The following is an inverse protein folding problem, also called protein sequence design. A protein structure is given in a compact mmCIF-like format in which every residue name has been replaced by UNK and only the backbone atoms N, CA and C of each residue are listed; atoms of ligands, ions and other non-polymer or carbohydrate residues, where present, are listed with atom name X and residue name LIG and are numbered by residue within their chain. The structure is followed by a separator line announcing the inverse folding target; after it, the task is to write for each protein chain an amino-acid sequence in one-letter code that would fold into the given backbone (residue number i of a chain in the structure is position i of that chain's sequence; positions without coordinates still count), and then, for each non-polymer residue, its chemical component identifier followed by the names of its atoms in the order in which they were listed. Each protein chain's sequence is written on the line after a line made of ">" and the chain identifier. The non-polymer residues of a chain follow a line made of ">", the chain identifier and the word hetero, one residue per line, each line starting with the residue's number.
data_IF_364562501611
#
_entry.id   IF_364562501611
#
_cell.length_a   1.000
_cell.length_b   1.000
_cell.length_c   1.000
_cell.angle_alpha   90.00
_cell.angle_beta   90.00
_cell.angle_gamma   90.00
#
_symmetry.space_group_name_H-M   'P 1'
#
loop_
_entity.id
_entity.type
_entity.pdbx_description
1 polymer ?
#
# COMPACT_ATOMS: atom_id res chain seq x y z
N UNK A 1 14.74 -6.49 -23.17
CA UNK A 1 15.20 -7.86 -24.21
C UNK A 1 15.07 -9.13 -23.78
N UNK A 2 15.65 -8.76 -21.90
CA UNK A 2 15.26 -10.49 -21.18
C UNK A 2 14.75 -11.33 -21.07
N UNK A 3 12.74 -10.93 -21.10
CA UNK A 3 11.97 -10.87 -21.31
C UNK A 3 11.47 -11.72 -22.30
N UNK A 4 11.92 -11.63 -23.71
CA UNK A 4 11.58 -12.56 -24.28
C UNK A 4 12.28 -13.78 -24.70
N UNK A 5 12.85 -13.95 -23.41
CA UNK A 5 13.70 -15.64 -23.30
C UNK A 5 13.23 -16.17 -22.15
N UNK A 6 12.40 -16.10 -21.16
CA UNK A 6 11.74 -17.02 -20.23
C UNK A 6 10.93 -17.86 -20.87
N UNK A 7 11.16 -18.59 -20.13
CA UNK A 7 10.18 -20.47 -21.00
C UNK A 7 9.05 -20.42 -20.25
N UNK A 8 8.12 -21.14 -20.75
CA UNK A 8 6.69 -21.08 -20.28
C UNK A 8 6.74 -21.86 -18.69
N UNK A 9 7.70 -22.63 -18.49
CA UNK A 9 7.99 -23.48 -17.45
C UNK A 9 8.37 -22.51 -16.24
N UNK A 10 9.37 -21.77 -16.59
CA UNK A 10 9.30 -20.56 -15.87
C UNK A 10 8.63 -19.64 -15.37
N UNK A 11 7.86 -19.16 -16.33
CA UNK A 11 6.77 -18.23 -16.36
C UNK A 11 6.01 -18.66 -15.28
N UNK A 12 5.69 -20.09 -15.44
CA UNK A 12 4.55 -20.46 -14.48
C UNK A 12 5.23 -20.33 -12.93
N UNK A 13 6.51 -20.82 -12.63
CA UNK A 13 7.29 -20.92 -11.52
C UNK A 13 7.27 -19.74 -10.66
N UNK A 14 7.05 -18.59 -11.50
CA UNK A 14 7.25 -17.54 -10.88
C UNK A 14 5.96 -17.04 -9.83
N UNK A 15 7.29 -16.61 -8.64
CA UNK A 15 6.61 -16.07 -7.04
C UNK A 15 5.72 -14.52 -7.76
N UNK A 16 4.59 -14.09 -7.08
CA UNK A 16 3.81 -12.86 -7.21
C UNK A 16 4.75 -11.79 -7.80
N UNK A 17 5.41 -11.63 -6.52
CA UNK A 17 6.78 -10.45 -7.01
C UNK A 17 7.56 -10.27 -8.75
N UNK A 18 7.43 -11.41 -8.94
CA UNK A 18 8.22 -11.53 -10.29
C UNK A 18 7.18 -11.57 -11.28
N UNK A 19 6.22 -12.00 -11.37
CA UNK A 19 5.13 -12.23 -12.04
C UNK A 19 4.61 -10.89 -12.14
N UNK A 20 4.18 -10.45 -11.32
CA UNK A 20 3.95 -8.55 -11.74
C UNK A 20 4.98 -7.95 -12.19
N UNK A 21 5.79 -8.08 -11.88
CA UNK A 21 7.03 -7.54 -12.72
C UNK A 21 6.99 -7.99 -14.50
N UNK A 22 7.07 -9.19 -14.45
CA UNK A 22 6.94 -9.50 -15.83
C UNK A 22 5.42 -8.93 -16.63
N UNK A 23 4.22 -8.93 -16.17
CA UNK A 23 3.16 -7.90 -16.54
C UNK A 23 3.15 -6.74 -16.76
N UNK A 24 4.49 -5.97 -16.13
CA UNK A 24 4.44 -4.46 -15.98
C UNK A 24 2.72 -4.20 -15.40
N UNK A 25 2.70 -4.58 -14.04
CA UNK A 25 1.95 -4.76 -13.67
C UNK A 25 1.90 -3.58 -12.27
N UNK A 26 1.31 -2.31 -11.62
CA UNK A 26 1.89 -1.73 -11.02
C UNK A 26 1.25 -2.06 -9.56
N UNK A 27 1.85 -2.01 -8.28
CA UNK A 27 1.29 -2.49 -7.13
C UNK A 27 0.40 -0.72 -6.69
N UNK A 28 -0.70 -1.63 -6.57
CA UNK A 28 -1.31 -0.23 -6.09
C UNK A 28 -1.97 -0.36 -4.68
N UNK A 29 -2.02 0.62 -3.63
CA UNK A 29 -2.88 0.57 -2.44
C UNK A 29 -3.90 -0.09 -2.59
N UNK A 30 -4.73 -0.60 -1.13
CA UNK A 30 -6.07 -0.88 -1.43
C UNK A 30 -6.82 0.63 -1.83
N UNK A 31 -8.07 0.31 -2.73
CA UNK A 31 -8.79 1.16 -3.25
C UNK A 31 -8.37 1.60 -4.79
N UNK A 32 -7.18 2.00 -4.59
CA UNK A 32 -6.38 2.53 -6.12
C UNK A 32 -6.38 3.72 -5.90
N UNK A 33 -6.61 4.65 -7.10
CA UNK A 33 -6.90 5.73 -7.37
C UNK A 33 -7.34 6.50 -6.56
N UNK A 34 -8.71 6.00 -5.64
CA UNK A 34 -9.89 6.65 -5.07
C UNK A 34 -9.57 6.62 -3.89
N UNK A 35 -8.49 5.39 -2.96
CA UNK A 35 -8.39 5.79 -1.53
C UNK A 35 -7.04 7.30 -2.04
N UNK A 36 -5.86 7.33 -3.23
CA UNK A 36 -5.31 8.72 -3.11
C UNK A 36 -5.84 9.75 -3.22
N UNK A 37 -7.08 9.59 -4.05
CA UNK A 37 -7.96 11.18 -3.72
C UNK A 37 -8.50 10.81 -2.16
N UNK A 38 -9.29 10.08 -1.53
CA UNK A 38 -9.74 10.53 -0.70
C UNK A 38 -9.38 10.91 0.63
N UNK A 39 -7.80 10.06 0.30
CA UNK A 39 -6.86 10.78 1.30
C UNK A 39 -5.91 12.31 1.03
N UNK A 40 -5.77 12.70 -0.12
CA UNK A 40 -5.57 14.08 -0.48
C UNK A 40 -6.84 15.02 0.19
N UNK A 41 -8.20 14.64 -0.18
CA UNK A 41 -9.46 15.40 0.07
C UNK A 41 -9.33 15.75 1.55
N UNK A 42 -9.10 14.48 2.57
CA UNK A 42 -9.57 14.21 3.66
C UNK A 42 -7.89 15.29 4.93
N UNK A 43 -6.85 14.70 3.89
CA UNK A 43 -6.35 15.37 4.94
C UNK A 43 -5.01 16.93 4.13
N UNK A 44 -5.81 17.51 3.51
CA UNK A 44 -5.39 18.98 3.50
C UNK A 44 -3.91 19.16 2.71
N UNK A 45 -3.34 17.57 2.45
CA UNK A 45 -2.14 18.27 1.69
C UNK A 45 -2.10 18.45 0.46
N UNK A 46 -1.20 19.75 -0.47
CA UNK A 46 -1.31 20.51 -0.90
C UNK A 46 0.15 20.61 -1.87
N UNK A 47 0.74 22.00 -3.07
CA UNK A 47 1.67 21.67 -3.28
C UNK A 47 3.15 22.07 -2.73
N UNK A 48 2.81 22.90 -1.35
CA UNK A 48 3.86 22.64 -0.24
C UNK A 48 4.03 21.85 0.67
N UNK A 49 3.03 20.03 0.74
CA UNK A 49 3.42 19.48 1.54
C UNK A 49 4.98 18.69 1.47
N UNK A 50 5.32 18.35 2.25
CA UNK A 50 6.27 17.12 1.55
C UNK A 50 5.49 16.26 2.45
N UNK A 51 5.74 15.03 1.72
CA UNK A 51 5.01 13.76 1.72
C UNK A 51 6.00 12.02 2.02
N UNK A 52 5.73 11.49 2.57
CA UNK A 52 7.00 10.16 3.14
C UNK A 52 5.65 8.78 2.90
N UNK A 53 6.15 8.36 1.47
CA UNK A 53 5.37 6.69 1.50
C UNK A 53 6.27 5.95 1.96
N UNK A 54 5.87 5.08 2.66
CA UNK A 54 6.67 4.21 3.37
C UNK A 54 6.16 2.68 2.43
N UNK A 55 7.55 1.80 2.03
CA UNK A 55 6.63 0.78 0.91
C UNK A 55 6.20 0.93 0.09
N UNK A 56 6.91 1.76 -0.95
CA UNK A 56 6.61 2.79 -2.02
C UNK A 56 6.49 1.44 -3.04
N UNK A 57 7.14 0.39 -3.02
CA UNK A 57 7.08 -0.80 -4.16
C UNK A 57 7.32 0.42 -5.45
N UNK A 58 6.51 0.29 -6.71
CA UNK A 58 6.68 0.62 -7.97
C UNK A 58 6.37 2.39 -8.06
N UNK A 59 6.12 2.78 -7.02
CA UNK A 59 5.64 4.17 -7.12
C UNK A 59 4.19 4.95 -7.72
N UNK A 60 3.12 3.87 -7.53
CA UNK A 60 1.98 3.88 -7.51
C UNK A 60 1.43 5.31 -6.96
N UNK A 61 1.53 4.64 -6.04
CA UNK A 61 0.76 5.95 -4.58
C UNK A 61 1.41 7.63 -4.52
N UNK A 62 3.06 7.41 -4.48
CA UNK A 62 3.76 8.59 -4.06
C UNK A 62 3.59 9.35 -5.88
N UNK A 63 3.55 9.03 -7.35
CA UNK A 63 3.66 9.00 -8.30
C UNK A 63 2.26 9.95 -8.29
N UNK A 64 1.29 9.47 -7.72
CA UNK A 64 -0.26 10.01 -8.22
C UNK A 64 -0.70 10.86 -6.75
N UNK A 65 -0.15 10.97 -5.83
CA UNK A 65 -0.39 11.91 -4.74
C UNK A 65 0.52 13.32 -5.68
N UNK A 66 1.69 13.20 -5.94
CA UNK A 66 2.56 14.23 -6.71
C UNK A 66 1.70 14.71 -7.61
N UNK A 67 1.13 13.73 -8.69
CA UNK A 67 0.20 14.32 -9.71
C UNK A 67 -0.59 15.39 -9.41
N UNK A 68 -1.87 14.57 -8.49
CA UNK A 68 -3.06 15.03 -8.26
C UNK A 68 -2.80 16.59 -7.09
N UNK A 69 -2.21 16.62 -6.28
CA UNK A 69 -1.65 17.31 -5.26
C UNK A 69 -0.82 18.90 -5.82
N UNK A 70 0.11 18.48 -5.97
CA UNK A 70 1.76 19.35 -6.71
C UNK A 70 2.28 18.69 -5.62
N UNK A 71 2.42 18.26 -4.39
CA UNK A 71 2.96 18.13 -3.35
C UNK A 71 4.46 17.19 -3.49
N UNK A 72 5.92 17.67 -3.08
CA UNK A 72 6.88 17.11 -3.02
C UNK A 72 6.50 15.34 -2.54
N UNK A 73 6.96 14.45 -2.80
CA UNK A 73 7.18 12.94 -2.54
C UNK A 73 8.05 12.20 -2.50
N UNK A 74 8.12 12.04 -0.92
CA UNK A 74 9.55 11.09 -0.90
C UNK A 74 9.07 9.40 -0.71
N UNK A 75 9.05 8.01 -1.62
CA UNK A 75 9.05 6.91 -1.51
C UNK A 75 9.72 6.29 -0.92
N UNK A 76 9.72 5.49 0.12
CA UNK A 76 10.65 4.16 0.80
C UNK A 76 10.62 2.90 0.64
N UNK A 77 11.38 2.15 0.00
CA UNK A 77 11.56 0.53 0.01
C UNK A 77 12.79 -0.02 0.22
N UNK A 78 12.69 -1.00 0.38
CA UNK A 78 13.50 -2.13 0.79
C UNK A 78 14.13 -2.95 -0.54
N UNK A 79 12.96 -2.86 -1.81
CA UNK A 79 13.66 -3.41 -2.93
C UNK A 79 14.04 -2.35 -3.84
N UNK A 80 15.36 -2.27 -3.85
CA UNK A 80 16.24 -1.65 -5.52
C UNK A 80 15.45 -1.72 -6.50
N UNK A 81 15.01 -3.11 -6.81
CA UNK A 81 14.34 -2.98 -8.44
C UNK A 81 13.32 -2.28 -8.50
N UNK A 82 12.28 -2.42 -7.22
CA UNK A 82 11.09 -1.86 -6.97
C UNK A 82 11.14 -0.06 -7.39
N UNK A 83 11.93 0.50 -6.70
CA UNK A 83 12.83 1.87 -6.69
C UNK A 83 13.31 1.93 -8.37
N UNK A 84 14.13 1.25 -9.02
CA UNK A 84 14.57 1.73 -10.37
C UNK A 84 13.20 1.38 -10.97
N UNK A 85 12.25 0.84 -11.21
CA UNK A 85 10.77 0.89 -11.73
C UNK A 85 10.25 2.26 -11.43
N UNK A 86 10.00 2.56 -10.18
CA UNK A 86 9.22 3.87 -9.63
C UNK A 86 9.83 5.19 -10.18
N UNK A 87 11.60 4.63 -10.49
CA UNK A 87 11.65 6.19 -10.75
C UNK A 87 11.73 6.53 -12.70
N UNK A 88 11.88 5.08 -13.26
CA UNK A 88 11.03 5.04 -14.13
C UNK A 88 9.77 5.57 -14.84
N UNK A 89 8.86 5.24 -13.92
CA UNK A 89 7.26 5.60 -14.06
C UNK A 89 7.17 7.45 -13.22
N UNK A 90 8.31 7.31 -12.65
CA UNK A 90 8.03 9.25 -12.21
C UNK A 90 8.70 9.96 -13.59
N UNK A 91 9.54 9.73 -14.61
CA UNK A 91 9.98 9.97 -15.72
C UNK A 91 9.40 10.23 -16.79
N UNK A 92 8.70 8.72 -16.95
CA UNK A 92 7.32 8.54 -18.10
C UNK A 92 6.13 9.59 -17.66
N UNK A 93 6.00 9.91 -16.74
CA UNK A 93 5.03 10.96 -15.99
C UNK A 93 5.67 12.73 -15.70
N UNK A 94 6.52 12.66 -16.14
CA UNK A 94 7.80 14.03 -16.29
C UNK A 94 7.53 14.37 -14.71
N UNK A 95 7.57 13.53 -13.46
CA UNK A 95 7.19 14.38 -12.10
C UNK A 95 8.25 13.67 -11.66
N UNK A 96 9.89 13.59 -12.00
CA UNK A 96 10.83 12.91 -11.42
C UNK A 96 11.51 14.18 -10.87
N UNK A 97 11.20 15.45 -11.13
CA UNK A 97 11.20 16.79 -10.18
C UNK A 97 10.41 16.65 -9.12
N UNK A 98 9.21 15.94 -8.32
CA UNK A 98 8.37 16.10 -7.63
C UNK A 98 8.59 14.64 -6.89
N UNK A 99 9.00 13.79 -7.09
CA UNK A 99 9.26 12.30 -6.50
C UNK A 99 10.25 11.44 -6.12
N UNK A 100 10.38 11.73 -5.16
CA UNK A 100 12.31 10.63 -5.10
C UNK A 100 11.95 9.79 -4.35
N UNK A 101 12.67 8.79 -5.07
CA UNK A 101 12.24 7.37 -4.00
C UNK A 101 14.13 7.21 -3.93
N UNK A 102 13.86 6.44 -2.65
CA UNK A 102 15.49 6.05 -1.77
C UNK A 102 15.17 4.59 -1.30
N UNK A 103 16.20 3.85 -1.12
CA UNK A 103 16.97 2.63 -0.28
C UNK A 103 16.59 2.77 1.25
N UNK A 104 15.45 2.73 1.82
CA UNK A 104 15.38 2.86 3.31
C UNK A 104 14.60 2.03 3.93
N UNK A 105 15.06 1.40 5.19
CA UNK A 105 14.51 0.87 6.44
C UNK A 105 13.42 1.75 7.22
N UNK A 106 11.98 1.15 7.00
CA UNK A 106 11.00 1.57 7.81
C UNK A 106 11.09 1.67 9.72
N UNK A 107 11.94 0.73 9.89
CA UNK A 107 12.39 0.16 11.19
C UNK A 107 13.32 1.45 11.97
N UNK A 108 14.32 2.03 10.73
CA UNK A 108 15.31 3.07 11.17
C UNK A 108 15.28 4.07 10.44
N UNK A 109 14.49 5.12 10.04
CA UNK A 109 14.57 6.01 8.90
C UNK A 109 15.73 7.10 9.14
N UNK A 110 16.30 7.33 7.85
CA UNK A 110 17.73 8.59 8.38
C UNK A 110 17.35 9.94 8.36
N UNK A 111 15.81 10.26 8.27
CA UNK A 111 15.40 11.59 8.13
C UNK A 111 15.14 11.91 9.51
N UNK A 112 15.48 13.35 9.48
CA UNK A 112 15.16 14.37 10.67
C UNK A 112 14.21 14.13 11.21
N UNK A 113 13.97 14.25 12.50
CA UNK A 113 12.83 14.59 13.08
C UNK A 113 11.60 15.59 12.20
N UNK A 114 10.60 16.06 12.55
CA UNK A 114 9.37 16.65 12.05
C UNK A 114 9.40 17.24 10.67
N UNK A 115 10.12 16.05 9.70
CA UNK A 115 10.36 16.64 8.83
C UNK A 115 8.84 16.77 7.35
N UNK A 116 8.34 15.71 7.32
CA UNK A 116 7.39 15.43 6.52
C UNK A 116 5.87 15.87 7.42
N UNK A 117 4.79 16.68 6.22
CA UNK A 117 3.67 17.03 6.59
C UNK A 117 2.59 15.95 6.78
N UNK A 118 2.87 14.22 5.65
CA UNK A 118 1.80 13.45 5.76
C UNK A 118 3.15 12.45 5.48
N UNK A 119 2.75 11.50 6.51
CA UNK A 119 3.86 9.90 6.04
C UNK A 119 2.20 8.91 6.38
N UNK A 120 2.65 8.08 5.14
CA UNK A 120 1.45 7.60 4.44
C UNK A 120 2.10 5.50 4.33
N UNK A 121 1.34 4.94 4.98
CA UNK A 121 2.20 3.72 5.41
C UNK A 121 0.45 2.60 4.66
N UNK A 122 0.73 2.17 3.85
CA UNK A 122 -0.46 1.40 2.93
C UNK A 122 0.32 -0.03 3.46
N UNK A 123 -0.74 -1.26 4.21
CA UNK A 123 -0.51 -2.46 4.21
C UNK A 123 1.04 -3.09 4.96
N UNK A 124 2.14 -1.88 4.43
CA UNK A 124 3.39 -2.33 4.62
C UNK A 124 4.14 -2.74 6.03
N UNK A 125 3.34 -2.15 7.06
CA UNK A 125 3.56 -2.45 8.29
C UNK A 125 3.26 -3.95 8.61
N UNK A 126 1.86 -4.52 7.66
CA UNK A 126 1.76 -5.93 8.20
C UNK A 126 3.28 -6.74 8.19
N UNK A 127 4.29 -6.38 7.30
CA UNK A 127 5.20 -7.16 6.62
C UNK A 127 6.49 -6.88 7.98
N UNK A 128 6.80 -5.89 8.60
CA UNK A 128 7.84 -5.42 9.28
C UNK A 128 7.86 -6.22 10.70
N UNK A 129 9.25 -6.58 10.64
CA UNK A 129 9.20 -7.53 11.80
C UNK A 129 8.87 -7.01 13.32
N UNK A 130 9.45 -5.40 13.33
CA UNK A 130 9.66 -4.75 14.65
C UNK A 130 8.21 -3.58 14.10
N UNK A 131 7.46 -3.62 13.97
CA UNK A 131 6.00 -2.29 14.23
C UNK A 131 5.93 -1.27 15.00
N UNK A 132 6.39 -1.84 16.14
CA UNK A 132 6.51 -0.70 16.92
C UNK A 132 7.50 0.33 17.12
N UNK A 133 9.12 -0.26 15.91
CA UNK A 133 10.36 0.90 15.72
C UNK A 133 9.69 1.31 14.65
N UNK A 134 8.77 0.77 13.31
CA UNK A 134 8.61 1.44 12.73
C UNK A 134 7.50 2.74 12.64
N UNK A 135 6.32 2.32 13.46
CA UNK A 135 5.56 3.18 14.01
C UNK A 135 6.26 4.45 14.93
N UNK A 136 7.05 4.15 15.60
CA UNK A 136 7.70 5.06 16.28
C UNK A 136 8.84 6.03 15.30
N UNK A 137 9.58 5.56 14.32
CA UNK A 137 9.79 5.96 13.25
C UNK A 137 8.91 7.33 12.41
N UNK A 138 7.89 6.13 12.40
CA UNK A 138 6.68 7.36 11.03
C UNK A 138 5.82 8.78 12.14
N UNK A 139 6.22 8.45 13.72
CA UNK A 139 5.71 9.46 14.34
C UNK A 139 6.84 10.24 14.23
N UNK A 140 8.39 9.95 14.49
CA UNK A 140 9.20 10.89 15.16
C UNK A 140 9.45 11.45 13.66
N UNK A 141 9.35 11.07 12.32
CA UNK A 141 9.62 11.80 11.10
C UNK A 141 8.61 12.91 10.50
N UNK A 142 6.60 12.54 10.92
CA UNK A 142 5.69 13.34 10.99
C UNK A 142 6.11 14.72 12.02
N UNK A 143 5.63 15.78 11.55
CA UNK A 143 5.92 16.90 12.17
C UNK A 143 4.56 17.14 13.07
N UNK A 144 4.51 17.79 13.96
CA UNK A 144 3.44 18.22 14.83
C UNK A 144 1.80 18.89 13.92
N UNK A 145 0.97 18.80 13.65
CA UNK A 145 0.20 18.57 12.95
C UNK A 145 0.12 18.21 11.92
N UNK A 146 1.14 17.49 11.52
CA UNK A 146 1.03 16.48 10.41
C UNK A 146 -0.01 15.42 10.48
N UNK A 147 -0.16 14.87 9.23
CA UNK A 147 -1.21 13.34 9.16
C UNK A 147 -0.04 12.08 9.23
N UNK A 148 -0.95 11.15 10.00
CA UNK A 148 0.04 9.86 9.60
C UNK A 148 -1.38 8.98 9.08
N UNK A 149 -1.18 8.72 7.97
CA UNK A 149 -2.24 7.91 6.97
C UNK A 149 -2.36 6.24 7.38
N UNK A 150 -3.03 5.68 7.48
CA UNK A 150 -2.81 3.95 7.21
C UNK A 150 -3.52 3.72 6.87
N UNK A 151 -3.34 2.33 5.70
CA UNK A 151 -4.59 1.55 5.43
C UNK A 151 -4.21 0.38 5.19
N UNK A 152 -4.66 -0.60 6.92
CA UNK A 152 -4.28 -1.68 6.72
C UNK A 152 -5.37 -2.75 6.24
N UNK A 153 -4.79 -3.71 5.10
CA UNK A 153 -6.07 -4.67 5.09
C UNK A 153 -5.98 -5.48 6.32
N UNK A 154 -7.13 -6.01 6.50
CA UNK A 154 -7.59 -7.08 7.72
C UNK A 154 -8.52 -7.90 7.43
N UNK A 155 -8.76 -9.21 8.38
CA UNK A 155 -10.21 -10.17 8.29
C UNK A 155 -10.99 -9.73 8.73
N UNK A 156 -12.04 -9.40 8.29
CA UNK A 156 -13.61 -9.52 8.71
C UNK A 156 -14.07 -10.34 8.86
N UNK A 157 -13.98 -11.97 8.17
CA UNK A 157 -14.18 -13.32 8.62
C UNK A 157 -12.56 -13.92 8.66
N UNK A 158 -13.00 -15.11 9.49
CA UNK A 158 -11.85 -15.88 10.01
C UNK A 158 -11.33 -16.39 8.55
N UNK A 159 -10.60 -16.19 8.63
CA UNK A 159 -9.90 -17.28 6.91
C UNK A 159 -9.29 -18.66 7.32
N UNK A 160 -9.79 -19.63 6.37
CA UNK A 160 -8.81 -20.84 6.67
C UNK A 160 -7.90 -20.91 6.31
N UNK A 161 -7.01 -21.37 7.40
CA UNK A 161 -5.33 -21.50 7.92
C UNK A 161 -4.39 -22.43 6.58
N UNK A 162 -4.90 -23.36 5.47
CA UNK A 162 -4.62 -23.07 4.57
C UNK A 162 -4.56 -22.06 3.26
N UNK A 163 -5.47 -21.21 3.06
CA UNK A 163 -5.68 -20.09 2.58
C UNK A 163 -4.97 -19.16 2.85
N UNK A 164 -4.78 -18.57 4.29
CA UNK A 164 -3.18 -17.86 4.62
C UNK A 164 -2.16 -17.94 4.48
N UNK A 165 -1.51 -19.55 4.31
CA UNK A 165 -0.16 -20.08 4.44
C UNK A 165 -0.73 -20.37 2.46
N UNK A 166 -1.25 -20.38 1.86
CA UNK A 166 -0.98 -20.49 0.13
C UNK A 166 -0.79 -18.61 -0.07
N UNK A 167 -1.71 -18.11 0.29
CA UNK A 167 -1.76 -16.95 0.42
C UNK A 167 0.36 -16.14 0.68
N UNK A 168 0.54 -17.34 1.84
CA UNK A 168 1.98 -16.36 1.91
C UNK A 168 3.07 -17.01 1.27
N UNK A 169 2.50 -18.09 0.89
CA UNK A 169 3.58 -18.70 -0.12
C UNK A 169 3.83 -17.82 -1.23
N UNK A 170 2.61 -17.17 -2.28
CA UNK A 170 2.15 -16.71 -3.46
C UNK A 170 2.85 -15.40 -3.13
N UNK A 171 2.88 -14.87 -2.29
CA UNK A 171 3.43 -13.32 -2.05
C UNK A 171 5.06 -13.51 -1.78
N UNK A 172 5.82 -14.21 -1.11
CA UNK A 172 7.11 -15.02 -0.45
C UNK A 172 6.94 -14.38 0.83
N UNK A 173 5.76 -13.82 1.50
CA UNK A 173 5.82 -13.23 3.16
C UNK A 173 4.53 -14.27 3.65
N UNK A 174 5.11 -13.90 5.39
CA UNK A 174 3.82 -14.42 6.23
C UNK A 174 3.14 -13.35 6.28
N UNK A 175 1.73 -13.53 5.71
CA UNK A 175 0.79 -13.01 6.01
C UNK A 175 -0.06 -13.28 7.85
N UNK A 176 -0.10 -12.34 8.39
CA UNK A 176 -1.03 -12.22 9.74
C UNK A 176 -2.33 -11.61 9.63
N UNK A 177 -2.82 -13.00 10.11
CA UNK A 177 -4.51 -12.71 10.32
C UNK A 177 -4.93 -11.49 11.75
N UNK A 178 -4.50 -10.12 11.26
CA UNK A 178 -5.10 -9.73 11.82
C UNK A 178 -6.18 -8.79 11.95
N UNK A 179 -7.21 -8.30 12.26
CA UNK A 179 -8.06 -7.65 12.96
C UNK A 179 -8.35 -5.89 13.00
N UNK A 180 -9.11 -4.91 12.54
CA UNK A 180 -9.50 -3.71 12.08
C UNK A 180 -8.89 -3.28 13.56
N UNK A 181 -9.92 -3.75 15.19
CA UNK A 181 -9.28 -3.35 16.34
C UNK A 181 -7.50 -3.53 16.63
N UNK A 182 -7.15 -4.72 15.96
CA UNK A 182 -5.65 -4.98 16.48
C UNK A 182 -5.16 -3.62 15.74
N UNK A 183 -5.07 -2.75 14.82
CA UNK A 183 -4.13 -2.04 13.83
C UNK A 183 -4.77 -0.95 15.17
N UNK A 184 -5.72 -0.84 15.23
CA UNK A 184 -6.14 0.94 16.18
C UNK A 184 -5.17 0.38 17.49
N UNK A 185 -5.64 -0.77 18.00
CA UNK A 185 -4.63 -0.30 19.09
C UNK A 185 -3.44 -0.90 19.22
N UNK A 186 -3.11 -0.99 17.89
CA UNK A 186 -1.19 -1.09 17.54
C UNK A 186 -0.77 0.55 17.58
N UNK A 187 -1.40 1.33 16.76
CA UNK A 187 -1.17 2.52 16.74
C UNK A 187 -1.17 3.44 18.26
N UNK A 188 -2.40 3.06 18.68
CA UNK A 188 -2.71 4.07 19.99
C UNK A 188 -1.88 3.46 20.77
N UNK A 189 -1.29 2.26 21.22
CA UNK A 189 -0.44 2.04 22.06
C UNK A 189 0.91 2.67 21.58
N UNK A 190 1.29 2.62 20.23
CA UNK A 190 2.91 3.05 20.46
C UNK A 190 3.00 4.60 20.64
N UNK A 191 1.72 5.35 19.75
CA UNK A 191 1.30 7.26 20.64
C UNK A 191 1.53 7.16 21.97
N UNK A 192 0.86 6.27 23.19
CA UNK A 192 0.70 6.23 24.72
C UNK A 192 2.54 5.69 25.12
N UNK A 193 2.89 5.05 24.33
CA UNK A 193 4.68 4.60 25.02
C UNK A 193 5.40 5.78 24.34
N UNK A 194 5.16 6.65 22.79
CA UNK A 194 6.14 7.30 23.10
C UNK A 194 5.84 8.84 23.54
N UNK A 195 4.69 9.14 24.03
CA UNK A 195 4.04 10.13 24.39
C UNK A 195 4.23 11.53 23.46
N UNK A 196 3.77 10.87 22.19
CA UNK A 196 3.20 11.34 21.12
C UNK A 196 1.75 11.62 20.66
N UNK A 197 0.70 12.39 21.01
CA UNK A 197 -0.44 12.37 21.10
C UNK A 197 -1.10 12.32 19.22
N UNK A 198 -1.54 11.14 19.43
CA UNK A 198 -2.67 10.81 17.82
C UNK A 198 -4.04 11.27 17.95
N UNK A 199 -4.42 12.25 17.63
CA UNK A 199 -5.81 11.93 17.33
C UNK A 199 -6.26 11.20 16.26
N UNK A 200 -7.20 10.49 16.03
CA UNK A 200 -7.82 9.56 14.86
C UNK A 200 -9.08 10.82 14.54
N UNK A 201 -8.77 11.47 13.49
CA UNK A 201 -9.56 12.27 12.98
C UNK A 201 -10.73 11.87 11.49
N UNK A 202 -9.97 11.21 10.81
CA UNK A 202 -10.90 10.24 9.75
C UNK A 202 -10.94 8.86 9.82
N UNK A 203 -12.33 7.97 9.53
CA UNK A 203 -12.00 6.70 9.62
C UNK A 203 -12.88 6.31 8.55
N UNK A 204 -12.51 5.39 7.78
CA UNK A 204 -13.58 4.92 6.63
C UNK A 204 -12.99 3.70 5.84
N UNK A 205 -14.23 2.36 6.14
CA UNK A 205 -14.15 1.07 5.91
C UNK A 205 -14.75 0.81 4.51
N UNK A 206 -14.19 -0.43 4.31
CA UNK A 206 -14.39 -0.80 2.58
C UNK A 206 -13.98 -2.18 2.78
N UNK A 207 -14.64 -3.01 2.37
CA UNK A 207 -14.68 -4.47 1.78
C UNK A 207 -14.44 -4.47 0.39
N UNK A 208 -13.34 -5.90 0.03
CA UNK A 208 -13.26 -5.94 -1.25
C UNK A 208 -14.46 -6.60 -2.09
N UNK A 209 -14.93 -6.10 -3.39
CA UNK A 209 -16.45 -6.91 -4.40
C UNK A 209 -15.04 -7.96 -4.95
N UNK A 210 -16.49 -9.23 -4.53
CA UNK A 210 -15.86 -10.38 -5.95
C UNK A 210 -15.52 -10.29 -7.22
N UNK A 211 -14.35 -10.45 -7.66
CA UNK A 211 -14.41 -10.19 -9.15
C UNK A 211 -14.15 -11.38 -9.75
N UNK A 212 -14.63 -12.60 -9.76
CA UNK A 212 -14.40 -13.54 -10.22
C UNK A 212 -14.83 -13.74 -11.35
N UNK A 213 -16.08 -13.29 -11.41
CA UNK A 213 -16.36 -13.10 -13.03
C UNK A 213 -15.82 -12.49 -13.92
N UNK A 214 -14.81 -11.23 -13.58
CA UNK A 214 -14.34 -10.60 -14.52
C UNK A 214 -12.29 -11.25 -14.43
N UNK A 215 -12.37 -11.77 -13.96
CA UNK A 215 -10.77 -12.65 -13.81
C UNK A 215 -10.37 -12.37 -15.39
N UNK A 216 -10.93 -13.20 -15.79
CA UNK A 216 -10.87 -13.58 -17.21
C UNK A 216 -10.63 -12.71 -17.93
N UNK A 217 -11.62 -11.55 -17.69
CA UNK A 217 -11.45 -10.31 -18.83
C UNK A 217 -10.05 -9.26 -18.25
N UNK A 218 -9.74 -8.98 -17.27
CA UNK A 218 -8.61 -8.68 -16.50
C UNK A 218 -7.39 -9.57 -17.17
N UNK A 219 -7.38 -10.72 -17.36
CA UNK A 219 -6.15 -11.30 -17.81
C UNK A 219 -6.13 -11.12 -19.21
N UNK A 220 -6.97 -10.95 -20.41
CA UNK A 220 -6.97 -10.68 -21.57
C UNK A 220 -5.95 -9.31 -21.75
N UNK A 221 -6.99 -8.61 -20.63
CA UNK A 221 -6.14 -6.86 -20.89
C UNK A 221 -4.65 -7.12 -20.79
N UNK A 222 -4.00 -8.16 -19.80
CA UNK A 222 -2.90 -8.04 -19.68
C UNK A 222 -1.65 -9.22 -21.09
N UNK A 223 -2.63 -9.77 -21.54
CA UNK A 223 -1.68 -10.50 -22.78
C UNK A 223 -1.78 -9.66 -24.13
N UNK A 224 -2.25 -8.91 -24.02
CA UNK A 224 -2.98 -7.57 -24.72
C UNK A 224 -1.72 -6.13 -24.65
N UNK A 225 -0.67 -6.12 -23.77
CA UNK A 225 0.08 -5.28 -23.09
C UNK A 225 1.00 -5.37 -24.12
N UNK A 226 1.85 -4.78 -24.72
CA UNK A 226 2.85 -4.53 -26.25
C UNK A 226 3.69 -5.43 -25.94
N UNK A 227 4.52 -5.73 -24.84
CA UNK A 227 5.49 -6.76 -24.28
C UNK A 227 5.15 -8.32 -23.97
N UNK A 228 3.94 -7.78 -23.83
CA UNK A 228 2.86 -9.63 -23.61
C UNK A 228 2.64 -10.08 -24.92
N UNK A 229 1.94 -8.98 -26.06
CA UNK A 229 1.40 -9.40 -27.22
C UNK A 229 2.05 -9.98 -28.27
N UNK A 230 4.11 -9.63 -28.03
CA UNK A 230 4.44 -10.67 -28.73
C UNK A 230 5.44 -11.58 -28.54
N UNK A 231 5.03 -12.07 -27.35
CA UNK A 231 5.60 -13.32 -27.03
C UNK A 231 4.63 -14.64 -28.00
N UNK A 232 5.62 -15.95 -27.75
CA UNK A 232 4.93 -16.86 -28.40
C UNK A 232 3.41 -17.43 -27.44
N UNK A 233 2.61 -17.76 -28.19
CA UNK A 233 1.37 -18.62 -27.82
C UNK A 233 1.61 -19.42 -26.47
N UNK A 234 2.82 -20.49 -26.40
CA UNK A 234 2.97 -20.83 -25.24
C UNK A 234 3.74 -20.15 -24.20
N UNK A 235 4.31 -19.25 -24.31
CA UNK A 235 4.42 -18.28 -23.03
C UNK A 235 3.25 -17.47 -22.61
N UNK A 236 2.53 -17.07 -23.58
CA UNK A 236 1.41 -16.47 -23.29
C UNK A 236 0.31 -17.33 -22.59
N UNK A 237 -0.13 -18.77 -22.79
CA UNK A 237 -0.79 -19.66 -22.05
C UNK A 237 0.04 -19.65 -20.68
N UNK A 238 1.40 -19.67 -20.64
CA UNK A 238 2.10 -19.55 -19.11
C UNK A 238 1.33 -18.15 -18.22
N UNK A 239 1.45 -17.21 -19.32
CA UNK A 239 1.11 -16.09 -18.22
C UNK A 239 -0.26 -16.01 -18.28
N UNK A 240 -0.97 -16.93 -18.77
CA UNK A 240 -2.56 -16.78 -18.63
C UNK A 240 -2.57 -17.79 -17.22
N UNK A 241 -2.23 -19.07 -17.22
CA UNK A 241 -2.61 -19.84 -16.01
C UNK A 241 -1.73 -19.06 -14.99
N UNK A 242 -0.89 -18.42 -14.80
CA UNK A 242 0.19 -17.77 -13.46
C UNK A 242 -1.17 -16.44 -13.24
N UNK A 243 -1.20 -15.62 -13.94
CA UNK A 243 -2.36 -14.74 -13.93
C UNK A 243 -4.01 -15.65 -13.03
N UNK A 244 -4.22 -16.25 -13.83
CA UNK A 244 -5.51 -17.16 -12.88
C UNK A 244 -5.51 -17.11 -11.93
N UNK A 245 -4.58 -17.94 -11.54
CA UNK A 245 -3.59 -18.77 -10.31
C UNK A 245 -4.00 -17.89 -9.39
N UNK A 246 -3.22 -16.50 -9.56
CA UNK A 246 -2.67 -15.42 -8.29
C UNK A 246 -4.11 -14.97 -8.27
N UNK A 247 -5.18 -14.54 -9.05
CA UNK A 247 -5.86 -13.60 -8.96
C UNK A 247 -7.28 -14.25 -8.07
N UNK A 248 -7.21 -15.71 -8.76
CA UNK A 248 -8.17 -16.67 -7.74
C UNK A 248 -8.11 -16.32 -6.41
N UNK A 249 -6.69 -17.24 -6.28
CA UNK A 249 -6.41 -16.85 -4.82
C UNK A 249 -6.68 -15.74 -4.10
N UNK A 250 -6.29 -14.33 -4.51
CA UNK A 250 -6.48 -13.05 -4.15
C UNK A 250 -7.51 -12.97 -3.60
N UNK A 251 -8.45 -12.82 -4.84
CA UNK A 251 -9.63 -13.07 -4.75
C UNK A 251 -10.80 -13.56 -3.56
N UNK A 252 -10.37 -15.07 -3.35
CA UNK A 252 -10.78 -15.77 -2.29
C UNK A 252 -10.52 -15.63 -1.32
N UNK A 253 -8.89 -14.46 -0.51
CA UNK A 253 -8.96 -14.48 0.47
C UNK A 253 -9.40 -12.89 0.58
N UNK A 254 -8.97 -12.02 -0.08
CA UNK A 254 -10.04 -10.62 0.07
C UNK A 254 -11.14 -10.54 0.25
N UNK A 255 -11.92 -11.60 -0.59
CA UNK A 255 -13.72 -11.95 -0.11
C UNK A 255 -13.91 -11.69 1.63
N UNK A 256 -12.62 -12.56 2.17
CA UNK A 256 -12.53 -11.74 3.88
C UNK A 256 -11.87 -11.19 4.69
N UNK A 257 -11.66 -10.07 3.84
CA UNK A 257 -11.03 -9.13 4.02
C UNK A 257 -11.55 -7.88 4.03
N UNK A 258 -11.57 -6.75 4.81
CA UNK A 258 -11.95 -5.23 4.66
C UNK A 258 -10.42 -4.74 4.90
N UNK A 259 -10.39 -3.27 4.42
CA UNK A 259 -9.46 -2.57 4.69
C UNK A 259 -9.90 -1.17 5.57
N UNK A 260 -9.01 -0.50 6.15
CA UNK A 260 -9.86 1.22 6.53
C UNK A 260 -8.62 2.16 5.89
N UNK A 261 -9.03 3.33 5.70
CA UNK A 261 -8.66 4.45 5.67
C UNK A 261 -8.68 5.10 6.74
N UNK A 262 -7.24 5.68 7.39
CA UNK A 262 -7.83 5.81 9.01
C UNK A 262 -6.36 6.92 8.87
N UNK A 263 -6.99 8.18 9.45
CA UNK A 263 -5.83 9.54 9.69
C UNK A 263 -5.81 10.19 10.62
N UNK A 264 -4.48 10.07 11.42
CA UNK A 264 -4.28 10.61 12.84
C UNK A 264 -3.49 11.75 12.72
N UNK A 265 -4.06 12.80 13.09
CA UNK A 265 -3.04 13.61 13.34
C UNK A 265 -2.22 14.35 14.64
N UNK A 266 -1.06 14.24 14.65
CA UNK A 266 0.52 14.20 15.28
C UNK A 266 -0.49 15.36 16.20
N UNK A 267 -0.37 15.52 17.22
CA UNK A 267 -0.85 16.72 18.22
C UNK A 267 0.34 16.88 18.63
N UNK A 268 0.28 18.37 19.79
CA UNK A 268 1.38 18.55 20.75
C UNK A 268 0.58 18.37 22.53
N UNK A 269 -0.25 18.30 22.08
CA UNK A 269 -0.40 17.89 23.49
C UNK A 269 -2.11 17.35 23.46
N UNK A 270 -2.31 15.91 24.28
CA UNK A 270 -3.90 15.66 24.53
C UNK A 270 -4.37 16.79 24.77
N UNK A 271 -5.43 16.65 23.88
CA UNK A 271 -7.05 17.33 24.11
C UNK A 271 -7.30 17.09 25.51
N UNK A 272 -7.79 18.60 26.52
CA UNK A 272 -8.80 18.20 27.26
C UNK A 272 -10.09 17.39 26.64
N UNK A 273 -10.68 16.45 27.77
CA UNK A 273 -11.97 16.13 27.45
C UNK A 273 -12.56 17.15 27.84
N UNK A 274 -13.45 17.06 26.37
CA UNK A 274 -14.48 17.73 25.91
C UNK A 274 -15.93 17.02 27.05
N UNK A 275 -16.56 18.11 27.16
CA UNK A 275 -18.33 17.44 28.18
C UNK A 275 -19.01 17.17 27.09
N UNK A 276 -19.39 17.77 26.44
CA UNK A 276 -20.35 17.12 25.14
C UNK A 276 -20.03 16.67 24.29
N UNK A 277 -19.90 15.42 24.28
CA UNK A 277 -19.63 14.74 22.85
C UNK A 277 -20.56 14.34 21.89
N UNK A 278 -20.03 14.76 20.50
CA UNK A 278 -20.82 14.53 19.77
C UNK A 278 -21.09 12.94 19.15
N UNK A 279 -21.88 12.09 18.64
CA UNK A 279 -21.79 10.53 17.89
C UNK A 279 -22.38 10.75 16.38
N UNK A 280 -21.70 10.66 15.75
CA UNK A 280 -22.29 10.16 14.00
C UNK A 280 -23.32 9.87 13.96
N UNK A 281 -24.67 10.90 13.15
CA UNK A 281 -26.09 9.82 12.76
C UNK A 281 -25.58 8.88 12.01
N UNK A 282 -26.35 7.63 12.56
CA UNK A 282 -26.00 6.33 11.27
C UNK A 282 -27.31 7.01 10.53
N UNK A 283 -27.06 7.00 9.17
CA UNK A 283 -27.55 7.15 8.00
C UNK A 283 -28.43 5.62 8.16
N UNK A 284 -29.88 5.55 8.13
CA UNK A 284 -30.63 4.52 7.97
C UNK A 284 -30.92 4.25 6.82
#
# INVERSE_FOLDING_TARGET
>A
MELLNISPDEIEGLDYSRFVSLIDERNRCSGGIKTVHEVIVNSGINRKSNVLEIGCNTGFTSINLAYLSGCDVTGIDINERSLELSRQYAQRNNLENKVNFLHENAEALSFPDETFDLVWASNVTSFLKNKNSAISEYLRVLRTGGTLTIIPIYYIKNPPIELVSEVSRAIGNKIGIYTKHYWKKLFEGVSETSDVPLELYYERDFVYEDVKGRIDTLIDTILDKPHIAVMSNTQKEAVWKRAKYFYNLFNENLELCGYSIFLYQKRKEKDEKELFLTKKVEDD
#
